data_IF_549946777226
#
_entry.id   IF_549946777226
#
_cell.length_a   1.000
_cell.length_b   1.000
_cell.length_c   1.000
_cell.angle_alpha   90.00
_cell.angle_beta   90.00
_cell.angle_gamma   90.00
#
_symmetry.space_group_name_H-M   'P 1'
#
loop_
_entity.id
_entity.type
_entity.pdbx_description
1 polymer ?
#
# COMPACT_ATOMS: atom_id res chain seq x y z
N UNK A 1 46.98 -39.37 36.60
CA UNK A 1 46.64 -39.74 35.13
C UNK A 1 45.53 -38.13 35.01
N UNK A 2 46.73 -37.05 33.89
CA UNK A 2 46.32 -35.77 34.06
C UNK A 2 46.08 -34.76 32.88
N UNK A 3 45.32 -34.02 32.47
CA UNK A 3 45.38 -33.17 31.39
C UNK A 3 45.47 -33.34 30.18
N UNK A 4 43.88 -32.43 29.55
CA UNK A 4 43.83 -30.90 28.94
C UNK A 4 44.52 -30.33 28.18
N UNK A 5 44.34 -29.58 27.25
CA UNK A 5 44.69 -28.87 25.92
C UNK A 5 45.28 -29.58 24.98
N UNK A 6 44.59 -28.98 23.84
CA UNK A 6 44.77 -28.44 22.65
C UNK A 6 43.41 -27.98 21.83
N UNK A 7 42.99 -26.72 22.56
CA UNK A 7 42.95 -25.54 21.88
C UNK A 7 43.97 -24.65 21.49
N UNK A 8 44.57 -24.86 20.55
CA UNK A 8 45.86 -23.69 20.02
C UNK A 8 46.30 -24.43 18.73
N UNK A 9 45.94 -24.19 17.10
CA UNK A 9 46.20 -24.39 15.90
C UNK A 9 44.84 -23.92 15.04
N UNK A 10 44.70 -22.53 14.80
CA UNK A 10 44.53 -21.80 13.98
C UNK A 10 44.36 -19.98 14.02
N UNK A 11 44.97 -19.73 15.11
CA UNK A 11 44.59 -17.84 15.10
C UNK A 11 46.37 -17.81 15.12
N UNK A 12 47.09 -18.35 14.22
CA UNK A 12 48.39 -17.45 13.52
C UNK A 12 48.34 -17.18 11.72
N UNK A 13 47.18 -16.50 11.95
CA UNK A 13 47.06 -16.32 9.79
C UNK A 13 45.70 -15.26 9.97
N UNK A 14 45.86 -14.76 10.88
CA UNK A 14 45.33 -13.16 10.84
C UNK A 14 46.54 -12.11 10.99
N UNK A 15 47.28 -11.59 9.83
CA UNK A 15 47.41 -10.21 9.68
C UNK A 15 48.84 -10.52 8.61
N UNK A 16 48.54 -10.10 7.47
CA UNK A 16 48.70 -9.99 6.32
C UNK A 16 47.84 -10.16 4.55
N UNK A 17 47.51 -9.40 4.43
CA UNK A 17 46.69 -9.03 3.12
C UNK A 17 45.60 -8.40 2.82
N UNK A 18 45.65 -6.92 3.33
CA UNK A 18 45.03 -5.80 2.36
C UNK A 18 45.10 -5.76 0.96
N UNK A 19 44.42 -5.98 0.10
CA UNK A 19 44.60 -5.20 -1.05
C UNK A 19 44.14 -6.32 -2.26
N UNK A 20 43.45 -7.78 -2.65
CA UNK A 20 42.69 -7.85 -3.43
C UNK A 20 41.25 -7.37 -3.43
N UNK A 21 41.45 -6.60 -5.01
CA UNK A 21 39.74 -6.31 -5.13
C UNK A 21 38.78 -8.09 -5.31
N UNK A 22 37.81 -8.37 -5.31
CA UNK A 22 37.11 -9.54 -5.82
C UNK A 22 37.13 -9.44 -7.32
N UNK A 23 37.87 -9.99 -7.95
CA UNK A 23 37.71 -10.94 -9.23
C UNK A 23 36.70 -11.95 -9.33
N UNK A 24 35.50 -11.27 -9.80
CA UNK A 24 34.34 -12.25 -10.64
C UNK A 24 35.12 -12.99 -11.20
N UNK A 25 35.01 -14.82 -10.71
CA UNK A 25 35.33 -15.47 -11.90
C UNK A 25 34.33 -15.50 -13.08
N UNK A 26 34.87 -14.68 -14.21
CA UNK A 26 33.95 -14.41 -15.04
C UNK A 26 34.21 -16.02 -16.50
N UNK A 27 34.33 -17.14 -16.10
CA UNK A 27 34.48 -18.67 -16.50
C UNK A 27 33.05 -19.17 -16.22
N UNK A 28 31.52 -19.18 -16.84
CA UNK A 28 31.11 -19.96 -16.64
C UNK A 28 29.53 -19.18 -16.91
N UNK A 29 29.07 -17.91 -17.74
CA UNK A 29 27.78 -17.31 -18.27
C UNK A 29 28.00 -16.38 -19.34
N UNK A 30 29.32 -16.31 -20.19
CA UNK A 30 28.59 -15.16 -21.17
C UNK A 30 28.82 -16.18 -22.61
N UNK A 31 28.81 -17.71 -22.67
CA UNK A 31 28.43 -18.35 -23.76
C UNK A 31 27.27 -18.83 -24.03
N UNK A 32 26.35 -19.58 -23.29
CA UNK A 32 25.26 -19.50 -22.76
C UNK A 32 24.53 -18.23 -23.70
N UNK A 33 23.96 -18.85 -25.12
CA UNK A 33 23.03 -17.62 -25.92
C UNK A 33 21.71 -17.62 -24.75
N UNK A 34 21.69 -16.01 -24.74
CA UNK A 34 20.22 -15.64 -23.40
C UNK A 34 19.01 -16.55 -24.35
N UNK A 35 18.41 -17.37 -23.79
CA UNK A 35 17.23 -17.77 -23.72
C UNK A 35 16.37 -17.46 -24.76
N UNK A 36 16.10 -17.51 -26.19
CA UNK A 36 15.14 -16.75 -27.22
C UNK A 36 13.75 -17.01 -26.64
N UNK A 37 12.91 -15.81 -26.77
CA UNK A 37 11.71 -16.34 -26.87
C UNK A 37 10.35 -16.96 -27.01
N UNK A 38 11.34 -18.06 -27.87
CA UNK A 38 10.76 -19.31 -28.49
C UNK A 38 11.65 -20.52 -28.02
N UNK A 39 12.68 -20.47 -26.92
CA UNK A 39 13.64 -21.57 -26.01
C UNK A 39 12.47 -21.33 -24.52
N UNK A 40 11.76 -20.08 -24.65
CA UNK A 40 11.22 -20.09 -23.31
C UNK A 40 10.05 -20.19 -23.53
N UNK A 41 9.51 -20.18 -24.54
CA UNK A 41 7.85 -20.57 -25.33
C UNK A 41 7.98 -21.74 -24.97
N UNK A 42 8.88 -22.63 -25.58
CA UNK A 42 8.96 -24.01 -25.85
C UNK A 42 9.59 -24.52 -23.90
N UNK A 43 9.96 -23.92 -23.26
CA UNK A 43 10.04 -24.57 -21.87
C UNK A 43 8.62 -24.32 -21.13
N UNK A 44 7.77 -23.38 -22.01
CA UNK A 44 6.45 -23.31 -20.96
C UNK A 44 5.10 -24.06 -22.16
N UNK A 45 5.41 -24.59 -23.48
CA UNK A 45 4.39 -25.64 -24.28
C UNK A 45 5.42 -26.57 -23.51
N UNK A 46 6.13 -27.09 -22.88
CA UNK A 46 6.63 -28.57 -22.78
C UNK A 46 6.29 -29.05 -21.85
N UNK A 47 5.83 -30.57 -22.06
CA UNK A 47 5.14 -30.95 -20.91
C UNK A 47 6.30 -30.75 -19.77
N UNK A 48 5.41 -30.50 -18.10
CA UNK A 48 5.56 -30.40 -16.85
C UNK A 48 5.62 -29.18 -16.67
N UNK A 49 4.98 -27.90 -16.84
CA UNK A 49 4.34 -26.99 -15.52
C UNK A 49 3.85 -27.85 -14.28
N UNK A 50 4.99 -28.11 -13.26
CA UNK A 50 4.47 -28.26 -11.89
C UNK A 50 3.17 -27.29 -11.60
N UNK A 51 2.06 -27.75 -11.31
CA UNK A 51 1.04 -26.95 -10.42
C UNK A 51 1.01 -27.26 -9.14
N UNK A 52 0.06 -26.61 -8.11
CA UNK A 52 -0.16 -27.17 -7.12
C UNK A 52 -1.77 -27.20 -7.06
N UNK A 53 -2.39 -28.65 -6.58
CA UNK A 53 -3.88 -28.81 -6.38
C UNK A 53 -3.89 -29.20 -4.95
N UNK A 54 -5.04 -29.15 -4.93
CA UNK A 54 -5.64 -29.09 -3.22
C UNK A 54 -7.21 -29.73 -3.78
N UNK A 55 -7.32 -31.13 -2.80
CA UNK A 55 -8.11 -31.64 -3.18
C UNK A 55 -9.29 -32.42 -2.02
N UNK A 56 -10.25 -32.52 -1.80
CA UNK A 56 -11.12 -32.84 -0.65
C UNK A 56 -11.48 -34.25 -0.95
N UNK A 57 -11.24 -35.11 0.21
CA UNK A 57 -11.80 -36.40 -0.33
C UNK A 57 -12.84 -36.62 1.26
N UNK A 58 -14.32 -37.47 0.64
CA UNK A 58 -15.43 -37.28 2.05
C UNK A 58 -15.08 -38.74 1.73
N UNK A 59 -15.72 -39.62 3.46
CA UNK A 59 -15.07 -40.88 3.74
C UNK A 59 -16.63 -41.48 3.73
N UNK A 60 -17.80 -41.75 3.24
CA UNK A 60 -18.89 -42.31 3.41
C UNK A 60 -19.06 -43.43 4.40
N UNK A 61 -18.04 -43.91 4.56
CA UNK A 61 -18.21 -45.11 5.81
C UNK A 61 -18.00 -44.85 7.42
N UNK A 62 -18.63 -45.78 7.99
CA UNK A 62 -18.25 -44.99 9.40
C UNK A 62 -17.26 -45.61 10.14
N UNK A 63 -15.94 -45.86 9.40
CA UNK A 63 -15.00 -46.05 10.08
C UNK A 63 -13.87 -45.34 8.87
N UNK A 64 -12.65 -44.92 9.66
CA UNK A 64 -11.92 -44.08 9.57
C UNK A 64 -10.57 -44.80 8.31
N UNK A 65 -10.33 -44.42 6.93
CA UNK A 65 -9.61 -45.32 6.49
C UNK A 65 -8.44 -44.08 5.96
N UNK A 66 -7.19 -44.35 5.30
CA UNK A 66 -5.51 -43.50 5.37
C UNK A 66 -5.12 -43.65 3.82
N UNK A 67 -5.07 -42.96 3.33
CA UNK A 67 -4.27 -42.65 1.86
C UNK A 67 -2.91 -42.90 2.21
N UNK A 68 -1.99 -43.37 1.84
CA UNK A 68 -0.65 -43.61 1.46
C UNK A 68 -0.33 -42.79 0.14
N UNK A 69 -0.73 -42.91 -0.61
CA UNK A 69 -0.32 -42.47 -2.11
C UNK A 69 -1.88 -42.78 -2.81
N UNK A 70 -1.78 -41.46 -3.51
CA UNK A 70 -2.79 -41.05 -4.66
C UNK A 70 -2.35 -40.71 -6.06
N UNK A 71 -2.95 -41.65 -6.88
CA UNK A 71 -2.37 -40.79 -8.63
C UNK A 71 -3.68 -40.80 -9.18
N UNK A 72 -3.50 -39.57 -10.58
CA UNK A 72 -5.05 -39.28 -11.38
C UNK A 72 -4.59 -38.83 -12.67
N UNK A 73 -5.73 -39.02 -13.40
CA UNK A 73 -5.19 -38.25 -14.59
C UNK A 73 -7.10 -37.10 -14.97
N UNK A 74 -6.76 -35.70 -14.67
CA UNK A 74 -7.33 -35.13 -14.93
C UNK A 74 -8.28 -34.77 -16.20
N UNK A 75 -9.21 -34.58 -17.12
CA UNK A 75 -9.12 -34.18 -18.47
C UNK A 75 -10.63 -33.98 -18.57
N UNK A 76 -11.05 -33.85 -19.63
CA UNK A 76 -12.26 -33.00 -20.56
C UNK A 76 -12.35 -33.88 -21.63
N UNK A 77 -13.49 -34.58 -22.08
CA UNK A 77 -13.95 -34.81 -23.09
C UNK A 77 -12.88 -35.84 -23.71
N UNK A 78 -12.04 -36.97 -22.61
CA UNK A 78 -11.02 -37.88 -23.14
C UNK A 78 -9.90 -37.14 -23.45
N UNK A 79 -9.71 -35.86 -23.13
CA UNK A 79 -7.99 -35.39 -23.22
C UNK A 79 -7.62 -34.78 -21.80
N UNK A 80 -6.70 -35.69 -21.55
CA UNK A 80 -6.57 -35.65 -19.96
C UNK A 80 -5.48 -33.86 -20.51
N UNK A 81 -5.60 -33.47 -18.88
CA UNK A 81 -5.10 -31.90 -18.79
C UNK A 81 -3.95 -31.59 -17.24
N UNK A 82 -4.39 -32.14 -16.45
CA UNK A 82 -3.18 -32.93 -15.69
C UNK A 82 -3.49 -34.30 -15.13
N UNK A 83 -2.07 -34.22 -14.88
CA UNK A 83 -1.86 -35.59 -14.59
C UNK A 83 -0.84 -35.84 -13.00
N UNK A 84 -1.33 -36.43 -12.07
CA UNK A 84 -0.47 -36.46 -10.75
C UNK A 84 -0.06 -37.42 -10.11
N UNK A 85 0.97 -37.85 -9.43
CA UNK A 85 0.72 -38.96 -8.60
C UNK A 85 1.77 -38.66 -7.21
N UNK A 86 1.18 -38.68 -6.22
CA UNK A 86 1.50 -37.96 -4.88
C UNK A 86 1.80 -38.68 -3.96
N UNK A 87 2.68 -38.88 -3.07
CA UNK A 87 3.02 -40.22 -1.68
C UNK A 87 2.61 -39.44 -0.26
N UNK A 88 1.77 -39.55 0.64
CA UNK A 88 1.85 -38.92 1.99
C UNK A 88 2.71 -39.24 2.41
N UNK A 89 3.34 -38.15 3.47
CA UNK A 89 4.27 -38.33 4.64
C UNK A 89 3.43 -39.45 5.60
N UNK A 90 3.90 -40.05 6.06
CA UNK A 90 3.84 -40.73 7.16
C UNK A 90 2.95 -39.82 8.82
N UNK A 91 1.65 -40.39 9.40
CA UNK A 91 1.10 -41.35 8.86
C UNK A 91 0.08 -41.57 7.62
N UNK A 92 -0.03 -40.84 6.78
CA UNK A 92 -0.62 -40.81 5.43
C UNK A 92 -1.56 -39.34 5.37
N UNK A 93 -2.65 -39.59 4.87
CA UNK A 93 -3.66 -38.63 4.68
C UNK A 93 -4.74 -39.35 5.15
N UNK A 94 -4.87 -38.80 6.60
CA UNK A 94 -6.28 -39.82 7.16
C UNK A 94 -7.91 -38.81 7.00
N UNK A 95 -8.55 -39.87 6.56
CA UNK A 95 -10.06 -39.17 6.08
C UNK A 95 -10.83 -40.58 7.19
N UNK A 96 -11.26 -39.09 8.02
CA UNK A 96 -12.25 -39.39 9.01
C UNK A 96 -13.12 -39.82 8.98
N UNK A 97 -13.67 -41.09 9.42
CA UNK A 97 -15.17 -42.13 9.27
C UNK A 97 -16.24 -40.53 9.26
N UNK A 98 -17.09 -40.73 7.76
CA UNK A 98 -18.59 -40.00 7.98
C UNK A 98 -17.43 -38.50 7.92
N UNK A 99 -16.89 -38.44 7.08
CA UNK A 99 -15.77 -37.01 7.22
C UNK A 99 -15.09 -36.75 5.96
N UNK A 100 -14.88 -35.89 5.61
CA UNK A 100 -14.07 -35.15 4.54
C UNK A 100 -12.29 -34.63 5.24
N UNK A 101 -11.79 -35.04 4.72
CA UNK A 101 -9.96 -34.50 4.84
C UNK A 101 -9.51 -33.32 3.46
N UNK A 102 -8.93 -32.64 3.77
CA UNK A 102 -7.98 -31.96 2.82
C UNK A 102 -6.56 -31.95 2.52
N UNK A 103 -6.59 -33.01 1.52
CA UNK A 103 -5.00 -33.48 0.67
C UNK A 103 -3.82 -32.44 0.78
N UNK A 104 -4.21 -30.57 1.61
CA UNK A 104 -3.40 -29.68 1.71
C UNK A 104 -2.69 -29.88 -0.14
N UNK A 105 -1.59 -29.45 -0.28
CA UNK A 105 -1.32 -28.84 -1.40
C UNK A 105 -0.20 -29.99 -1.77
N UNK A 106 -1.41 -30.97 -2.98
CA UNK A 106 -0.08 -32.37 -4.22
C UNK A 106 0.74 -30.61 -5.05
N UNK A 107 2.15 -31.07 -5.19
CA UNK A 107 3.13 -31.04 -6.06
C UNK A 107 3.36 -31.85 -7.06
N UNK A 108 4.52 -31.71 -7.94
CA UNK A 108 4.51 -32.19 -9.02
C UNK A 108 3.42 -32.80 -10.10
N UNK A 109 2.41 -31.60 -10.18
CA UNK A 109 1.66 -32.08 -11.34
C UNK A 109 1.48 -31.77 -12.78
N UNK A 110 2.14 -32.57 -13.59
CA UNK A 110 2.21 -32.29 -15.11
C UNK A 110 0.57 -32.28 -15.22
N UNK A 111 1.22 -31.36 -16.26
CA UNK A 111 0.08 -30.51 -17.59
C UNK A 111 0.03 -31.04 -18.81
N UNK A 112 0.33 -31.87 -19.52
CA UNK A 112 0.93 -32.73 -20.78
C UNK A 112 0.10 -31.47 -22.16
N UNK A 113 -0.86 -31.10 -21.66
CA UNK A 113 -1.19 -30.07 -22.96
C UNK A 113 -0.01 -29.07 -22.33
N UNK A 114 0.29 -28.93 -21.54
CA UNK A 114 1.26 -27.62 -21.13
C UNK A 114 0.16 -26.17 -20.33
N UNK A 115 0.45 -25.40 -19.95
CA UNK A 115 -0.57 -24.41 -19.13
C UNK A 115 -1.39 -23.48 -19.32
N UNK A 116 -1.05 -23.37 -21.06
CA UNK A 116 -2.04 -22.61 -21.94
C UNK A 116 -2.89 -23.52 -23.00
N UNK A 117 -3.12 -24.65 -23.12
CA UNK A 117 -4.11 -25.47 -23.43
C UNK A 117 -4.94 -26.30 -22.39
N UNK A 118 -4.77 -25.81 -21.25
CA UNK A 118 -5.32 -25.97 -19.71
C UNK A 118 -6.04 -24.84 -19.99
N UNK A 119 -5.77 -23.70 -20.12
CA UNK A 119 -6.73 -22.43 -19.78
C UNK A 119 -7.68 -22.28 -20.43
N UNK A 120 -7.92 -23.26 -21.49
CA UNK A 120 -9.28 -23.82 -22.82
C UNK A 120 -10.49 -23.99 -21.92
N UNK A 121 -10.24 -24.76 -20.71
CA UNK A 121 -10.70 -25.64 -19.70
C UNK A 121 -11.54 -24.74 -18.74
N UNK A 122 -11.23 -23.44 -18.45
CA UNK A 122 -11.63 -22.65 -17.29
C UNK A 122 -12.95 -22.57 -17.81
N UNK A 123 -13.77 -22.38 -19.08
CA UNK A 123 -15.19 -22.14 -19.13
C UNK A 123 -16.01 -23.26 -18.66
N UNK A 124 -15.56 -24.66 -18.69
CA UNK A 124 -16.35 -25.40 -18.03
C UNK A 124 -16.75 -26.10 -16.82
N UNK A 125 -15.69 -25.34 -15.65
CA UNK A 125 -15.32 -25.28 -14.39
C UNK A 125 -15.22 -26.55 -13.77
N UNK A 126 -15.07 -27.96 -14.61
CA UNK A 126 -15.02 -29.41 -14.20
C UNK A 126 -14.02 -30.20 -15.11
N UNK A 127 -13.68 -31.43 -14.24
CA UNK A 127 -12.86 -32.15 -14.82
C UNK A 127 -13.28 -33.42 -14.34
N UNK A 128 -13.48 -34.46 -15.40
CA UNK A 128 -13.29 -35.92 -15.68
C UNK A 128 -11.95 -36.12 -14.51
N UNK A 129 -11.70 -37.20 -13.88
CA UNK A 129 -10.98 -38.14 -13.00
C UNK A 129 -10.91 -39.31 -13.99
N UNK A 130 -10.04 -39.64 -14.55
CA UNK A 130 -9.80 -40.91 -14.70
C UNK A 130 -8.78 -41.51 -14.56
N UNK A 131 -8.66 -43.02 -14.27
CA UNK A 131 -7.30 -44.16 -14.01
C UNK A 131 -7.06 -43.36 -12.15
N UNK A 132 -7.79 -43.40 -11.41
CA UNK A 132 -7.64 -42.49 -9.75
C UNK A 132 -7.08 -43.84 -9.61
N UNK A 133 -6.39 -43.93 -8.99
CA UNK A 133 -5.45 -44.83 -8.24
C UNK A 133 -5.08 -44.38 -6.72
N UNK A 134 -5.03 -45.43 -5.85
CA UNK A 134 -4.97 -45.17 -4.19
C UNK A 134 -4.25 -46.15 -3.52
N UNK A 135 -3.43 -46.47 -2.79
CA UNK A 135 -2.89 -47.25 -2.05
C UNK A 135 -3.60 -46.79 -0.06
N UNK A 136 -4.61 -47.43 -0.30
CA UNK A 136 -5.35 -46.81 0.80
C UNK A 136 -4.94 -47.65 1.71
N UNK A 137 -5.43 -47.79 3.44
CA UNK A 137 -5.66 -48.93 4.75
C UNK A 137 -6.33 -48.53 5.32
N UNK A 138 -7.40 -49.53 5.22
CA UNK A 138 -9.31 -49.31 5.68
C UNK A 138 -8.74 -49.75 6.90
N UNK A 139 -9.78 -49.12 8.47
CA UNK A 139 -10.15 -49.39 9.30
C UNK A 139 -8.78 -49.10 10.38
N UNK A 140 -7.94 -47.83 9.84
CA UNK A 140 -7.00 -47.27 10.54
C UNK A 140 -7.84 -46.46 11.94
N UNK A 141 -6.41 -46.57 12.64
CA UNK A 141 -7.19 -45.56 13.93
C UNK A 141 -5.65 -44.38 13.74
N UNK A 142 -6.21 -43.03 13.69
CA UNK A 142 -5.25 -42.09 13.84
C UNK A 142 -4.55 -41.87 12.47
N UNK A 143 -4.71 -42.56 11.48
CA UNK A 143 -3.61 -43.04 10.35
C UNK A 143 -2.54 -44.21 10.32
N UNK A 144 -2.52 -44.98 12.06
CA UNK A 144 -2.24 -46.15 12.27
C UNK A 144 -2.51 -47.11 11.93
N UNK A 145 -1.97 -48.43 11.08
CA UNK A 145 -2.32 -49.75 11.50
C UNK A 145 -3.46 -50.09 9.96
N UNK A 146 -4.48 -50.74 10.30
CA UNK A 146 -5.63 -50.89 9.29
C UNK A 146 -4.48 -52.24 7.76
N UNK A 147 -5.99 -52.36 7.25
CA UNK A 147 -6.01 -53.54 6.10
C UNK A 147 -5.55 -52.62 5.05
N UNK A 148 -4.04 -53.19 4.30
CA UNK A 148 -3.89 -52.73 3.22
C UNK A 148 -4.69 -52.44 1.85
N UNK A 149 -5.98 -51.91 1.34
CA UNK A 149 -6.61 -52.01 0.15
C UNK A 149 -6.23 -51.30 -0.81
N UNK A 150 -5.49 -51.14 -2.01
CA UNK A 150 -5.22 -50.82 -3.30
C UNK A 150 -6.28 -50.65 -4.36
N UNK A 151 -6.94 -49.61 -4.54
CA UNK A 151 -7.93 -48.95 -5.15
C UNK A 151 -7.03 -48.61 -6.76
N UNK A 152 -7.53 -48.96 -7.87
CA UNK A 152 -7.16 -48.60 -9.09
C UNK A 152 -8.15 -48.43 -10.33
N UNK A 153 -8.38 -48.14 -11.24
CA UNK A 153 -9.13 -47.53 -12.37
C UNK A 153 -10.44 -46.93 -11.87
N UNK A 154 -10.26 -46.29 -10.81
CA UNK A 154 -11.69 -45.20 -10.49
C UNK A 154 -11.75 -44.46 -11.16
N UNK A 155 -12.90 -43.90 -11.55
CA UNK A 155 -13.19 -42.72 -12.81
C UNK A 155 -14.23 -42.00 -11.46
N UNK A 156 -14.06 -40.61 -11.77
CA UNK A 156 -15.12 -39.29 -11.62
C UNK A 156 -15.16 -38.42 -12.40
N UNK A 157 -16.60 -38.05 -12.52
CA UNK A 157 -16.93 -37.00 -13.65
C UNK A 157 -17.23 -35.84 -12.93
N UNK A 158 -17.14 -34.66 -13.76
CA UNK A 158 -17.98 -33.40 -13.55
C UNK A 158 -17.23 -32.96 -12.11
N UNK A 159 -15.97 -33.13 -11.96
CA UNK A 159 -15.18 -32.99 -10.73
C UNK A 159 -14.99 -31.26 -10.33
N UNK A 160 -15.95 -30.22 -9.73
CA UNK A 160 -15.61 -28.93 -9.42
C UNK A 160 -13.95 -29.01 -9.68
N UNK A 161 -13.87 -27.61 -10.41
CA UNK A 161 -12.48 -27.05 -10.74
C UNK A 161 -12.77 -25.23 -10.46
N UNK A 162 -11.97 -24.88 -9.37
CA UNK A 162 -11.78 -23.53 -9.32
C UNK A 162 -10.62 -23.35 -9.17
N UNK A 163 -9.69 -21.98 -10.45
CA UNK A 163 -8.60 -21.34 -10.11
C UNK A 163 -8.70 -20.87 -9.19
N UNK A 164 -7.30 -20.97 -8.09
CA UNK A 164 -6.81 -20.58 -7.36
C UNK A 164 -6.64 -18.99 -7.81
N UNK A 165 -7.49 -17.57 -7.81
CA UNK A 165 -6.99 -16.95 -7.93
C UNK A 165 -5.30 -16.43 -6.89
N UNK A 166 -4.32 -16.01 -7.87
CA UNK A 166 -3.33 -15.50 -6.92
C UNK A 166 -3.64 -14.45 -6.37
N UNK A 167 -2.97 -14.24 -5.35
CA UNK A 167 -4.06 -13.51 -3.76
C UNK A 167 -2.48 -12.79 -3.81
N UNK A 168 -2.88 -11.15 -4.18
CA UNK A 168 -1.98 -10.42 -3.84
C UNK A 168 -1.73 -9.32 -2.46
N UNK A 169 -0.58 -9.14 -1.79
CA UNK A 169 -0.78 -7.94 -0.94
C UNK A 169 0.10 -6.77 -1.14
N UNK A 170 -0.92 -6.03 -1.06
CA UNK A 170 0.07 -4.76 -0.73
C UNK A 170 0.53 -3.96 0.62
N UNK A 171 2.07 -4.11 0.72
CA UNK A 171 1.99 -3.35 2.29
C UNK A 171 2.27 -1.70 1.61
N UNK A 172 1.42 -0.88 2.47
CA UNK A 172 1.46 0.60 2.25
C UNK A 172 2.57 0.99 3.80
N UNK A 173 4.13 1.89 3.93
CA UNK A 173 4.32 2.38 4.79
C UNK A 173 3.78 3.85 4.61
N UNK A 174 3.21 3.98 5.94
CA UNK A 174 2.78 5.69 6.53
C UNK A 174 4.28 6.27 7.17
N UNK A 175 4.92 7.60 6.20
CA UNK A 175 6.23 8.00 7.03
C UNK A 175 5.73 9.31 7.56
N UNK A 176 4.01 9.54 7.97
CA UNK A 176 4.19 10.51 8.51
C UNK A 176 3.35 10.64 9.81
N UNK A 177 3.42 11.43 11.18
CA UNK A 177 2.97 10.97 12.08
C UNK A 177 1.66 11.22 12.79
N UNK A 178 1.21 11.08 11.70
CA UNK A 178 -0.60 10.40 11.85
C UNK A 178 -1.00 9.61 10.77
N UNK A 179 -2.66 8.84 11.13
CA UNK A 179 -2.98 7.86 10.47
C UNK A 179 -3.14 8.65 9.38
N UNK A 180 -2.92 7.33 8.61
CA UNK A 180 -3.84 7.94 6.87
C UNK A 180 -4.71 6.86 6.58
N UNK A 181 -5.73 6.84 5.95
CA UNK A 181 -6.19 5.44 5.11
C UNK A 181 -6.80 6.07 3.88
N UNK A 182 -6.35 4.67 2.89
CA UNK A 182 -6.57 4.45 1.51
C UNK A 182 -7.91 3.52 1.48
N UNK A 183 -8.57 4.53 0.70
CA UNK A 183 -10.39 4.13 0.82
C UNK A 183 -10.29 3.58 -0.95
N UNK A 184 -9.42 3.96 -1.99
CA UNK A 184 -9.17 3.26 -3.45
C UNK A 184 -7.35 3.91 -3.64
N UNK A 185 -7.35 2.87 -4.38
CA UNK A 185 -5.92 2.48 -4.83
C UNK A 185 -6.11 1.93 -6.48
N UNK A 186 -5.49 2.49 -8.04
CA UNK A 186 -5.46 2.02 -8.74
C UNK A 186 -3.61 2.50 -9.43
N UNK A 187 -3.73 1.80 -10.73
CA UNK A 187 -2.59 2.03 -11.20
C UNK A 187 -2.19 0.59 -12.38
N UNK A 188 -1.43 1.39 -13.59
CA UNK A 188 -0.64 0.70 -14.49
C UNK A 188 0.32 -0.08 -14.05
N UNK A 189 0.84 -0.98 -14.07
CA UNK A 189 2.02 -1.51 -14.20
C UNK A 189 2.40 -2.32 -15.87
N UNK A 190 3.88 -1.33 -16.16
CA UNK A 190 4.52 -1.57 -17.64
C UNK A 190 6.16 -1.60 -17.56
N UNK A 191 6.12 -1.93 -18.75
CA UNK A 191 7.40 -2.04 -19.04
C UNK A 191 7.72 -0.84 -20.85
N UNK A 192 8.52 -0.19 -20.86
CA UNK A 192 8.52 0.81 -21.94
C UNK A 192 7.24 1.50 -22.35
N UNK A 193 6.53 1.86 -21.54
CA UNK A 193 5.39 2.11 -21.97
C UNK A 193 4.00 1.38 -22.53
N UNK A 194 4.48 0.01 -22.14
CA UNK A 194 3.54 -0.80 -22.56
C UNK A 194 3.02 -1.37 -21.48
N UNK A 195 1.43 -1.33 -21.15
CA UNK A 195 1.14 -2.13 -20.01
C UNK A 195 0.74 -3.20 -19.69
N UNK A 196 0.88 -4.07 -19.14
CA UNK A 196 1.04 -5.44 -18.46
C UNK A 196 0.23 -5.98 -17.32
N UNK A 197 -0.05 -4.79 -16.65
CA UNK A 197 -1.09 -5.18 -15.32
C UNK A 197 -1.66 -4.38 -15.07
N UNK A 198 -3.25 -4.06 -14.84
CA UNK A 198 -3.70 -3.23 -14.66
C UNK A 198 -4.79 -3.54 -13.30
N UNK A 199 -4.48 -3.02 -11.91
CA UNK A 199 -5.57 -2.62 -10.62
C UNK A 199 -6.41 -1.91 -10.33
N UNK A 200 -7.64 -1.63 -9.74
CA UNK A 200 -7.70 -0.76 -9.49
C UNK A 200 -8.55 -1.77 -8.01
N UNK A 201 -8.31 -1.57 -6.85
CA UNK A 201 -9.37 -2.24 -5.72
C UNK A 201 -9.71 -0.59 -4.56
N UNK A 202 -11.07 -1.23 -4.40
CA UNK A 202 -11.83 -0.20 -3.23
C UNK A 202 -11.75 -0.93 -2.24
N UNK A 203 -11.52 -0.16 -1.13
CA UNK A 203 -11.50 -0.58 0.69
C UNK A 203 -12.62 -0.67 0.58
N UNK A 204 -13.03 -1.68 1.31
CA UNK A 204 -14.48 -1.55 2.25
C UNK A 204 -14.37 -0.51 3.55
N UNK A 205 -15.52 0.23 3.79
CA UNK A 205 -15.28 0.80 4.78
C UNK A 205 -14.68 0.05 6.51
N UNK A 206 -13.76 0.71 6.96
CA UNK A 206 -13.37 1.83 7.22
C UNK A 206 -12.67 2.51 6.09
N UNK A 207 -11.86 1.49 5.41
CA UNK A 207 -10.51 1.87 4.23
C UNK A 207 -9.83 0.94 4.77
N UNK A 208 -8.61 0.75 4.14
CA UNK A 208 -7.01 0.58 4.64
C UNK A 208 -6.40 1.28 5.84
N UNK A 209 -6.63 1.05 7.05
CA UNK A 209 -6.17 1.96 7.78
C UNK A 209 -4.51 1.77 8.04
N UNK A 210 -3.79 2.65 8.20
CA UNK A 210 -2.42 2.91 7.63
C UNK A 210 -1.79 3.84 9.43
N UNK A 211 -1.35 2.94 10.50
CA UNK A 211 -1.22 3.84 11.53
C UNK A 211 0.01 5.10 10.85
N UNK A 212 0.39 5.68 11.98
CA UNK A 212 1.31 6.96 12.62
C UNK A 212 2.98 5.88 12.43
N UNK A 213 3.69 7.10 11.50
CA UNK A 213 4.90 6.09 11.08
C UNK A 213 4.98 4.76 10.89
N UNK A 214 3.76 4.04 10.68
CA UNK A 214 3.64 2.91 10.87
C UNK A 214 3.47 1.72 9.36
N UNK A 215 3.00 0.60 9.63
CA UNK A 215 3.06 -0.29 8.14
C UNK A 215 1.73 -1.06 8.06
N UNK A 216 0.98 -0.96 6.92
CA UNK A 216 -0.14 -2.11 6.97
C UNK A 216 -0.22 -3.02 5.49
N UNK A 217 -1.30 -4.01 6.00
CA UNK A 217 -1.29 -5.06 5.12
C UNK A 217 -2.40 -4.95 4.47
N UNK A 218 -2.73 -4.40 3.05
CA UNK A 218 -3.82 -4.46 2.49
C UNK A 218 -4.72 -5.84 2.31
N UNK A 219 -4.25 -7.17 2.61
CA UNK A 219 -4.66 -8.51 2.53
C UNK A 219 -4.61 -8.73 0.54
N UNK A 220 -5.61 -9.91 0.67
CA UNK A 220 -6.03 -9.53 -0.80
C UNK A 220 -6.34 -8.58 -1.80
N UNK A 221 -5.68 -8.60 -2.69
CA UNK A 221 -6.33 -7.22 -3.64
C UNK A 221 -6.52 -8.34 -4.60
N UNK A 222 -7.89 -8.34 -5.04
CA UNK A 222 -8.32 -8.80 -6.11
C UNK A 222 -8.66 -8.31 -7.23
N UNK A 223 -8.55 -9.62 -8.06
CA UNK A 223 -9.32 -8.25 -9.61
C UNK A 223 -8.25 -7.47 -10.32
N UNK A 224 -6.86 -8.18 -10.14
CA UNK A 224 -5.96 -7.62 -11.43
C UNK A 224 -6.04 -8.05 -12.42
N UNK A 225 -5.80 -6.87 -13.32
CA UNK A 225 -6.79 -7.08 -15.07
C UNK A 225 -4.95 -7.32 -15.53
N UNK A 226 -4.95 -8.62 -16.57
CA UNK A 226 -3.68 -8.50 -17.49
C UNK A 226 -3.91 -7.89 -18.81
N UNK A 227 -4.03 -7.15 -18.98
CA UNK A 227 -4.64 -6.26 -20.42
C UNK A 227 -3.91 -7.31 -21.62
N UNK A 228 -2.74 -7.59 -21.51
CA UNK A 228 -1.58 -8.10 -22.85
C UNK A 228 -2.61 -9.63 -22.78
N UNK A 229 -3.05 -9.74 -21.63
CA UNK A 229 -3.15 -11.40 -20.98
C UNK A 229 -1.87 -11.91 -20.41
N UNK A 230 -2.06 -13.15 -19.66
CA UNK A 230 -1.30 -13.93 -19.07
C UNK A 230 0.50 -14.53 -20.07
N UNK A 231 0.32 -14.53 -20.94
CA UNK A 231 1.50 -15.01 -22.18
C UNK A 231 2.14 -13.61 -22.42
N UNK A 232 1.48 -12.51 -22.69
CA UNK A 232 2.96 -11.18 -22.67
C UNK A 232 3.17 -11.20 -21.50
N UNK A 233 2.39 -11.07 -20.26
CA UNK A 233 3.62 -11.33 -19.43
C UNK A 233 4.63 -12.19 -18.97
N UNK A 234 4.89 -13.16 -19.57
CA UNK A 234 5.73 -13.83 -19.53
C UNK A 234 7.17 -13.53 -20.48
N UNK A 235 7.18 -12.31 -20.96
CA UNK A 235 7.79 -11.17 -21.80
C UNK A 235 8.66 -10.11 -21.01
N UNK A 236 7.78 -10.30 -19.61
CA UNK A 236 8.84 -9.43 -18.55
C UNK A 236 9.48 -9.84 -17.26
N UNK A 237 8.94 -11.26 -16.93
CA UNK A 237 9.28 -11.72 -16.30
C UNK A 237 10.83 -11.77 -16.19
N UNK A 238 11.98 -11.33 -17.11
CA UNK A 238 13.44 -11.43 -17.12
C UNK A 238 13.40 -10.12 -16.41
N UNK A 239 12.91 -9.09 -16.85
CA UNK A 239 13.23 -7.84 -16.34
C UNK A 239 12.93 -7.61 -14.88
N UNK A 240 12.35 -8.53 -13.96
CA UNK A 240 12.57 -8.25 -12.47
C UNK A 240 11.90 -7.20 -12.09
N UNK A 241 11.34 -6.10 -13.37
CA UNK A 241 11.04 -4.66 -12.69
C UNK A 241 9.83 -4.02 -13.56
N UNK A 242 8.76 -3.76 -13.03
CA UNK A 242 8.07 -2.53 -13.62
C UNK A 242 7.68 -1.22 -13.51
N UNK A 243 7.61 -0.43 -14.45
CA UNK A 243 7.30 0.78 -14.07
C UNK A 243 6.02 1.11 -13.73
N UNK A 244 5.45 1.56 -12.63
CA UNK A 244 3.99 1.73 -12.27
C UNK A 244 3.71 3.52 -13.11
N UNK A 245 2.27 3.20 -13.71
CA UNK A 245 1.86 4.30 -14.51
C UNK A 245 0.50 5.03 -13.70
N UNK A 246 0.17 6.34 -14.29
CA UNK A 246 -1.30 6.59 -13.80
C UNK A 246 -1.60 6.03 -12.10
N UNK A 247 -0.52 5.48 -11.27
CA UNK A 247 -0.91 5.22 -9.91
C UNK A 247 -1.73 6.39 -9.35
N UNK A 248 -2.61 6.53 -8.81
CA UNK A 248 -4.23 7.23 -8.11
C UNK A 248 -4.38 6.22 -7.25
N UNK A 249 -4.84 7.63 -5.74
CA UNK A 249 -5.46 6.69 -4.83
C UNK A 249 -5.98 7.80 -4.15
N UNK A 250 -7.15 7.53 -3.36
CA UNK A 250 -8.03 8.06 -2.82
C UNK A 250 -7.40 8.11 -1.40
N UNK A 251 -7.08 8.68 -0.10
CA UNK A 251 -6.53 9.01 0.65
C UNK A 251 -7.07 9.70 1.16
N UNK A 252 -7.25 9.48 2.65
CA UNK A 252 -7.89 10.22 3.64
C UNK A 252 -6.93 10.42 4.85
N UNK A 253 -6.54 11.89 4.85
CA UNK A 253 -5.21 11.96 6.03
C UNK A 253 -5.74 12.28 7.28
N UNK A 254 -5.33 12.07 8.49
CA UNK A 254 -5.48 12.42 9.71
C UNK A 254 -6.99 12.16 10.29
N UNK A 255 -6.92 10.76 10.31
CA UNK A 255 -7.90 9.92 10.10
C UNK A 255 -7.66 9.43 11.71
N UNK A 256 -8.86 8.80 12.47
CA UNK A 256 -9.15 7.91 13.70
C UNK A 256 -9.73 6.98 13.18
N UNK A 257 -9.11 5.59 13.13
CA UNK A 257 -9.58 4.09 13.26
C UNK A 257 -10.02 4.24 12.08
N UNK A 258 -9.36 4.56 10.87
CA UNK A 258 -10.22 4.62 9.24
C UNK A 258 -11.72 5.98 9.38
N UNK A 259 -12.23 6.22 10.05
CA UNK A 259 -13.21 7.48 10.33
C UNK A 259 -12.58 8.95 9.65
N UNK A 260 -13.50 9.66 9.36
CA UNK A 260 -13.04 10.94 9.24
C UNK A 260 -12.52 11.39 8.18
N UNK A 261 -11.61 12.24 8.59
CA UNK A 261 -10.23 12.38 7.90
C UNK A 261 -9.98 13.37 6.72
N UNK A 262 -9.41 13.96 6.32
CA UNK A 262 -9.25 15.27 5.50
C UNK A 262 -8.48 14.44 3.52
N UNK A 263 -9.70 14.40 2.94
CA UNK A 263 -9.45 13.89 1.31
C UNK A 263 -8.37 14.39 0.80
N UNK A 264 -7.00 13.58 0.70
CA UNK A 264 -6.23 14.01 -0.36
C UNK A 264 -6.12 13.14 -1.76
N UNK A 265 -7.22 13.90 -2.94
CA UNK A 265 -7.04 12.64 -3.68
C UNK A 265 -5.09 12.44 -4.37
N UNK A 266 -5.27 11.48 -4.98
CA UNK A 266 -3.52 11.36 -5.36
C UNK A 266 -3.97 10.74 -6.88
N UNK A 267 -3.48 11.70 -8.09
CA UNK A 267 -3.61 11.31 -9.18
C UNK A 267 -1.87 11.42 -10.08
N UNK A 268 -2.15 10.54 -11.01
CA UNK A 268 -0.86 11.09 -11.84
C UNK A 268 0.59 10.39 -11.52
N UNK A 269 0.60 9.84 -10.48
CA UNK A 269 2.00 9.23 -9.79
C UNK A 269 2.42 8.38 -10.74
N UNK A 270 3.58 8.27 -10.89
CA UNK A 270 4.39 7.32 -11.28
C UNK A 270 5.94 6.71 -10.39
N UNK A 271 6.40 5.64 -10.75
CA UNK A 271 7.46 4.93 -10.05
C UNK A 271 8.02 4.11 -11.28
N UNK A 272 9.22 4.43 -11.57
CA UNK A 272 9.82 3.49 -12.51
C UNK A 272 10.66 2.14 -11.66
N UNK A 273 11.02 1.06 -12.08
CA UNK A 273 12.01 0.19 -11.84
C UNK A 273 11.68 -0.53 -10.33
N UNK A 274 9.99 -0.81 -10.54
CA UNK A 274 9.46 -1.64 -8.92
C UNK A 274 10.22 -2.88 -9.22
N UNK A 275 10.64 -3.41 -8.05
CA UNK A 275 11.02 -4.58 -8.14
C UNK A 275 9.89 -5.53 -8.28
N UNK A 276 9.87 -6.61 -9.22
CA UNK A 276 8.28 -7.31 -9.61
C UNK A 276 9.36 -8.73 -9.00
N UNK A 277 9.22 -9.23 -7.81
CA UNK A 277 9.14 -10.60 -7.90
C UNK A 277 8.01 -11.87 -8.28
N UNK A 278 8.07 -12.47 -9.07
CA UNK A 278 7.05 -13.29 -9.52
C UNK A 278 7.32 -15.00 -9.04
N UNK A 279 6.32 -14.77 -7.60
CA UNK A 279 6.49 -16.26 -6.97
C UNK A 279 4.83 -16.89 -8.44
N UNK A 280 5.43 -17.94 -9.13
CA UNK A 280 5.01 -18.99 -9.57
C UNK A 280 5.89 -20.29 -9.28
N UNK A 281 5.57 -21.29 -8.73
CA UNK A 281 6.37 -22.80 -8.34
C UNK A 281 6.74 -23.57 -9.70
N UNK A 282 7.84 -22.75 -10.55
CA UNK A 282 8.71 -23.28 -11.58
C UNK A 282 10.31 -22.67 -11.24
N UNK A 283 10.16 -21.81 -10.73
CA UNK A 283 11.80 -21.55 -10.52
C UNK A 283 11.97 -20.75 -8.88
N UNK A 284 12.21 -21.99 -8.00
CA UNK A 284 11.94 -21.71 -6.54
C UNK A 284 13.44 -20.73 -5.60
N UNK A 285 13.30 -20.03 -5.32
CA UNK A 285 13.38 -19.70 -4.19
C UNK A 285 14.71 -18.46 -4.23
N UNK A 286 14.27 -17.31 -3.43
CA UNK A 286 15.07 -15.99 -3.07
C UNK A 286 14.29 -15.44 -2.30
N UNK A 287 14.52 -14.44 -1.56
CA UNK A 287 14.28 -13.69 -0.66
C UNK A 287 13.63 -12.66 -0.56
N UNK A 288 12.34 -12.26 -0.32
CA UNK A 288 11.39 -10.69 -1.02
C UNK A 288 12.72 -10.08 -0.93
N UNK A 289 13.12 -9.25 -2.06
CA UNK A 289 13.11 -7.44 -1.65
C UNK A 289 12.55 -6.36 -0.75
N UNK A 290 12.60 -6.25 0.25
CA UNK A 290 12.40 -5.28 0.65
C UNK A 290 11.96 -3.65 -0.67
N UNK A 291 10.88 -3.35 -0.09
CA UNK A 291 11.15 -2.17 -0.97
C UNK A 291 11.69 -1.03 -0.09
N UNK A 292 12.96 -1.00 -1.18
CA UNK A 292 13.94 -0.13 -0.89
C UNK A 292 12.66 1.48 -0.53
N UNK A 293 12.99 2.43 0.40
CA UNK A 293 12.81 3.51 0.85
C UNK A 293 12.72 4.64 0.24
N UNK A 294 13.29 4.78 -0.73
CA UNK A 294 13.37 5.97 -1.99
C UNK A 294 12.54 6.27 -2.86
N UNK A 295 11.62 5.37 -3.40
CA UNK A 295 10.98 5.83 -4.43
C UNK A 295 9.44 6.19 -4.13
N UNK A 296 9.03 5.57 -3.16
CA UNK A 296 7.80 6.68 -2.82
C UNK A 296 8.02 7.87 -2.02
N UNK A 297 8.39 9.09 -2.92
CA UNK A 297 8.48 10.64 -1.82
C UNK A 297 6.99 10.90 -0.76
N UNK A 298 6.94 10.58 -0.05
CA UNK A 298 5.41 10.91 0.80
C UNK A 298 5.23 12.50 0.39
N UNK A 299 4.04 12.95 0.27
CA UNK A 299 3.50 13.86 -0.18
C UNK A 299 4.72 15.18 0.56
N UNK A 300 4.80 16.07 -0.15
CA UNK A 300 5.52 17.07 0.11
C UNK A 300 4.88 17.99 1.31
N UNK A 301 5.61 18.66 2.26
CA UNK A 301 4.91 19.63 3.27
C UNK A 301 3.92 20.51 2.13
N UNK A 302 4.89 20.80 1.54
CA UNK A 302 3.81 21.69 -0.42
C UNK A 302 2.69 21.39 -0.34
N UNK A 303 2.92 19.64 -0.44
CA UNK A 303 1.43 19.45 -1.27
C UNK A 303 0.29 19.15 0.04
N UNK A 304 0.66 18.87 0.99
CA UNK A 304 0.03 18.84 2.61
C UNK A 304 -0.28 20.01 2.49
N UNK A 305 0.69 21.24 2.61
CA UNK A 305 -0.08 22.81 2.61
C UNK A 305 -1.25 22.93 1.17
N UNK A 306 -0.72 23.05 0.40
CA UNK A 306 -1.80 23.04 -1.10
C UNK A 306 -3.26 22.53 -0.02
N UNK A 307 -3.02 20.98 0.01
CA UNK A 307 -4.83 20.32 0.30
C UNK A 307 -5.38 21.27 1.76
N UNK A 308 -4.07 21.40 2.57
CA UNK A 308 -4.87 22.26 3.57
C UNK A 308 -5.56 23.48 3.40
N UNK A 309 -4.79 24.57 2.66
CA UNK A 309 -5.42 25.79 2.04
C UNK A 309 -6.24 25.83 1.09
N UNK A 310 -6.85 24.76 0.35
CA UNK A 310 -8.20 24.26 -0.17
C UNK A 310 -9.50 24.25 0.13
N UNK A 311 -9.25 24.13 1.53
CA UNK A 311 -10.13 23.42 2.57
C UNK A 311 -10.33 24.81 3.42
N UNK A 312 -9.83 25.95 3.32
CA UNK A 312 -10.49 26.87 3.96
C UNK A 312 -10.31 26.99 5.53
N UNK A 313 -9.59 26.43 6.25
CA UNK A 313 -9.10 26.74 7.28
C UNK A 313 -8.87 27.85 7.77
N UNK A 314 -8.70 28.94 6.75
CA UNK A 314 -8.55 30.51 6.83
C UNK A 314 -9.67 30.79 6.02
N UNK A 315 -11.02 30.89 6.66
CA UNK A 315 -11.53 31.97 6.06
C UNK A 315 -12.71 32.52 6.84
N UNK A 316 -13.05 33.87 6.09
CA UNK A 316 -13.87 34.49 7.06
C UNK A 316 -12.83 35.64 8.41
N UNK A 317 -11.73 35.80 7.84
CA UNK A 317 -11.00 36.54 8.66
C UNK A 317 -11.15 37.69 8.97
N UNK A 318 -12.39 38.24 9.52
CA UNK A 318 -12.92 39.55 9.88
C UNK A 318 -11.98 40.59 10.85
N UNK A 319 -10.70 41.54 9.63
CA UNK A 319 -9.82 42.36 10.68
C UNK A 319 -11.16 43.92 10.91
N UNK A 320 -11.22 44.36 12.49
CA UNK A 320 -12.30 45.35 12.13
C UNK A 320 -10.89 46.42 12.67
N UNK A 321 -10.99 47.46 12.30
CA UNK A 321 -9.66 48.40 12.73
C UNK A 321 -10.68 50.19 13.54
N UNK A 322 -10.49 49.97 14.75
CA UNK A 322 -11.36 51.58 15.36
C UNK A 322 -9.92 52.41 15.26
N UNK A 323 -10.78 53.56 15.18
CA UNK A 323 -9.57 54.71 15.15
C UNK A 323 -8.65 54.80 16.30
N UNK A 324 -9.59 54.03 17.30
CA UNK A 324 -8.56 53.94 18.92
C UNK A 324 -7.51 52.99 18.12
N UNK A 325 -7.51 52.06 17.36
CA UNK A 325 -6.44 51.13 17.14
C UNK A 325 -5.59 51.21 16.02
N UNK A 326 -6.47 52.39 15.53
CA UNK A 326 -5.41 52.59 14.54
C UNK A 326 -4.17 53.69 15.41
N UNK A 327 -4.64 54.56 15.97
CA UNK A 327 -4.04 55.32 17.09
C UNK A 327 -2.95 54.26 18.25
N UNK A 328 -3.32 53.60 18.76
CA UNK A 328 -2.74 52.38 19.08
C UNK A 328 -2.21 51.11 18.54
N UNK A 329 -2.13 51.31 17.47
CA UNK A 329 -1.06 50.36 16.74
C UNK A 329 -2.20 48.57 17.14
N UNK A 330 -3.19 48.61 17.14
CA UNK A 330 -3.80 47.29 17.73
C UNK A 330 -4.81 47.32 16.58
N UNK A 331 -5.42 45.97 16.09
CA UNK A 331 -6.23 45.13 15.47
C UNK A 331 -7.33 44.74 16.19
N UNK A 332 -8.32 44.70 16.03
CA UNK A 332 -9.31 44.42 16.88
C UNK A 332 -9.88 42.77 17.31
N UNK A 333 -10.11 42.13 16.64
CA UNK A 333 -9.81 40.94 16.42
C UNK A 333 -9.77 40.03 15.19
N UNK A 334 -9.27 38.71 14.90
CA UNK A 334 -9.27 37.77 13.99
C UNK A 334 -10.03 36.40 14.25
N UNK A 335 -11.14 36.15 13.67
CA UNK A 335 -11.75 34.70 13.95
C UNK A 335 -11.03 34.14 12.90
N UNK A 336 -11.04 32.75 13.52
CA UNK A 336 -10.42 31.41 12.98
C UNK A 336 -11.57 30.49 13.33
N UNK A 337 -11.72 30.06 11.49
CA UNK A 337 -12.40 29.03 11.78
C UNK A 337 -11.58 27.17 11.57
N UNK A 338 -12.16 26.14 12.50
CA UNK A 338 -11.25 25.29 12.20
C UNK A 338 -12.28 24.03 11.50
N UNK A 339 -12.17 23.44 9.97
CA UNK A 339 -12.90 22.78 9.62
C UNK A 339 -12.90 21.60 9.66
N UNK A 340 -11.84 21.29 10.48
CA UNK A 340 -11.21 19.81 10.79
C UNK A 340 -11.84 19.16 12.01
N UNK A 341 -12.26 18.09 11.97
CA UNK A 341 -12.55 16.78 13.28
C UNK A 341 -11.78 16.77 14.12
N UNK A 342 -10.91 17.81 14.04
CA UNK A 342 -9.38 17.42 15.07
C UNK A 342 -9.57 19.00 15.88
N UNK A 343 -8.65 19.23 16.86
CA UNK A 343 -8.81 20.34 17.68
C UNK A 343 -7.22 20.85 16.58
N UNK A 344 -7.46 22.40 16.61
CA UNK A 344 -6.01 22.89 16.40
C UNK A 344 -5.27 24.25 17.47
N UNK A 345 -4.10 24.24 17.43
CA UNK A 345 -3.59 25.31 18.66
C UNK A 345 -2.71 26.23 17.50
N UNK A 346 -3.34 27.61 17.27
CA UNK A 346 -2.08 28.99 16.76
C UNK A 346 -1.47 29.04 18.02
N UNK A 347 -0.16 28.66 17.43
CA UNK A 347 0.85 29.81 18.60
C UNK A 347 1.83 31.14 17.80
N UNK A 348 1.05 31.30 16.89
CA UNK A 348 1.44 32.77 16.05
C UNK A 348 1.33 32.77 14.68
N UNK A 349 0.14 34.19 14.47
CA UNK A 349 0.27 35.00 13.40
C UNK A 349 1.30 36.23 12.66
N UNK A 350 1.11 35.89 11.43
CA UNK A 350 2.00 37.21 11.02
C UNK A 350 1.49 36.95 9.53
N UNK A 351 1.39 38.37 8.77
CA UNK A 351 0.85 38.49 7.51
C UNK A 351 0.71 40.42 7.17
N UNK A 352 0.70 40.37 5.85
CA UNK A 352 0.20 41.66 5.63
C UNK A 352 -1.51 42.29 4.94
N UNK A 353 -1.52 43.60 5.09
CA UNK A 353 -2.79 43.26 4.74
C UNK A 353 -2.23 45.03 3.81
N UNK A 354 -3.05 44.59 2.59
CA UNK A 354 -2.98 45.79 1.51
C UNK A 354 -4.50 45.77 0.75
N UNK A 355 -3.94 46.81 -0.24
CA UNK A 355 -4.76 46.98 -1.66
C UNK A 355 -3.75 46.89 -2.72
N UNK A 356 -4.49 46.46 -3.86
CA UNK A 356 -4.00 46.47 -5.00
C UNK A 356 -2.21 46.43 -5.43
N UNK A 357 -1.52 45.55 -3.90
CA UNK A 357 -0.46 45.37 -3.76
C UNK A 357 0.22 46.61 -3.14
N UNK A 358 -0.46 47.55 -2.62
CA UNK A 358 0.21 48.46 -1.40
C UNK A 358 0.24 47.92 -0.24
N UNK A 359 0.95 47.75 0.64
CA UNK A 359 0.64 47.08 2.07
C UNK A 359 0.21 48.08 3.15
N UNK A 360 -0.83 48.04 4.15
CA UNK A 360 -0.75 49.56 4.42
C UNK A 360 -0.86 48.60 6.41
N UNK A 361 -0.99 47.48 6.61
CA UNK A 361 -0.85 46.71 7.54
C UNK A 361 -0.04 45.84 7.58
N UNK A 362 0.99 45.67 8.78
CA UNK A 362 1.86 44.16 9.10
C UNK A 362 1.49 43.56 9.99
N UNK A 363 1.46 42.89 10.59
CA UNK A 363 1.28 42.09 12.01
C UNK A 363 1.72 41.08 12.62
N UNK A 364 2.22 41.01 13.48
CA UNK A 364 2.81 39.31 13.94
C UNK A 364 1.99 39.51 15.74
N UNK A 365 1.50 38.63 15.73
CA UNK A 365 0.90 38.29 17.31
C UNK A 365 1.08 36.74 17.57
N UNK A 366 1.84 36.46 18.35
CA UNK A 366 2.03 35.36 19.54
C UNK A 366 1.56 34.64 20.24
N UNK A 367 0.75 33.63 20.79
CA UNK A 367 -0.40 33.24 21.32
C UNK A 367 0.36 32.18 22.39
N UNK A 368 1.62 32.73 23.38
CA UNK A 368 1.95 31.78 24.24
C UNK A 368 1.44 31.07 24.67
N UNK A 369 0.22 30.54 25.33
CA UNK A 369 -0.67 29.57 25.28
C UNK A 369 -1.23 29.17 24.79
N UNK A 370 -1.03 29.48 23.10
CA UNK A 370 -1.86 28.57 22.21
C UNK A 370 -2.85 29.63 22.07
N UNK A 371 -3.73 29.57 20.76
CA UNK A 371 -4.97 29.94 20.45
C UNK A 371 -5.37 28.68 19.94
N UNK A 372 -6.51 27.74 20.85
CA UNK A 372 -7.41 26.83 20.77
C UNK A 372 -8.60 26.39 19.33
N UNK A 373 -8.36 26.02 18.49
CA UNK A 373 -9.38 26.13 17.92
C UNK A 373 -10.18 24.71 18.25
N UNK A 374 -11.29 24.63 18.44
CA UNK A 374 -11.71 23.25 18.61
C UNK A 374 -11.81 22.70 17.22
N UNK A 375 -12.42 21.51 17.42
CA UNK A 375 -12.81 20.40 16.50
C UNK A 375 -14.33 20.95 15.43
N UNK A 376 -13.97 21.28 14.64
CA UNK A 376 -15.53 21.86 13.82
C UNK A 376 -16.05 23.40 14.36
N UNK A 377 -14.72 23.92 14.91
CA UNK A 377 -15.45 25.28 16.02
C UNK A 377 -14.93 26.06 15.11
N UNK A 378 -14.86 27.26 16.01
CA UNK A 378 -14.28 28.82 15.80
C UNK A 378 -13.68 28.96 16.79
N UNK A 379 -12.37 30.08 17.09
CA UNK A 379 -12.35 31.07 18.37
C UNK A 379 -11.72 32.19 17.87
N UNK A 380 -11.68 33.00 18.43
CA UNK A 380 -11.46 34.42 18.47
C UNK A 380 -10.15 35.08 18.79
N UNK A 381 -9.69 35.42 17.92
CA UNK A 381 -7.53 35.64 18.60
C UNK A 381 -7.75 36.73 19.83
N UNK A 382 -8.49 37.68 20.17
CA UNK A 382 -8.80 38.78 21.01
C UNK A 382 -8.24 39.88 20.23
N UNK A 383 -7.58 40.87 20.76
CA UNK A 383 -7.15 41.84 20.24
C UNK A 383 -5.71 41.93 19.81
N UNK A 384 -5.01 42.15 18.29
CA UNK A 384 -4.01 41.46 17.85
C UNK A 384 -3.47 43.16 18.16
N UNK A 385 -1.91 42.75 18.92
CA UNK A 385 -1.19 43.85 19.06
C UNK A 385 -0.13 44.40 18.27
N UNK A 386 0.32 45.43 18.49
CA UNK A 386 1.87 45.68 17.32
C UNK A 386 1.29 45.48 15.91
N UNK A 387 0.31 46.35 15.35
CA UNK A 387 -0.24 46.02 14.30
C UNK A 387 0.88 47.55 13.91
N UNK A 388 1.80 47.45 12.92
CA UNK A 388 2.50 48.50 12.57
C UNK A 388 1.79 49.10 11.07
N UNK A 389 1.72 50.17 10.99
CA UNK A 389 1.38 50.98 9.68
C UNK A 389 2.61 51.67 9.04
N UNK A 390 2.68 50.69 7.79
CA UNK A 390 4.16 51.35 7.51
C UNK A 390 3.96 53.11 6.28
N UNK A 391 2.86 53.42 5.95
CA UNK A 391 2.31 53.95 5.02
C UNK A 391 1.82 55.32 6.44
N UNK A 392 1.47 54.44 7.27
CA UNK A 392 1.39 55.78 8.14
C UNK A 392 -0.19 55.68 8.04
N UNK A 393 -0.98 56.73 9.28
CA UNK A 393 -2.49 56.63 9.39
C UNK A 393 -3.53 56.94 8.27
N UNK A 394 -2.74 58.43 7.89
CA UNK A 394 -3.49 58.98 6.69
C UNK A 394 -3.58 58.50 5.14
N UNK A 395 -3.18 57.60 4.59
CA UNK A 395 -3.75 56.66 3.68
C UNK A 395 -4.87 56.06 3.99
N UNK A 396 -4.72 54.98 5.01
CA UNK A 396 -5.55 54.64 5.96
C UNK A 396 -7.40 55.17 5.66
N UNK A 397 -6.94 56.01 6.12
CA UNK A 397 -8.38 57.26 6.29
C UNK A 397 -8.82 57.04 4.47
N UNK A 398 -8.47 57.14 3.46
CA UNK A 398 -8.44 57.42 1.96
C UNK A 398 -9.09 55.86 1.52
N UNK A 399 -8.58 54.45 2.58
CA UNK A 399 -9.26 53.17 2.21
C UNK A 399 -11.07 52.98 2.56
N UNK A 400 -11.23 53.97 3.39
CA UNK A 400 -12.59 53.48 4.87
C UNK A 400 -13.44 53.29 3.58
N UNK A 401 -13.42 54.09 2.00
CA UNK A 401 -14.37 53.50 0.99
C UNK A 401 -14.95 52.61 0.21
N UNK A 402 -14.20 51.03 0.75
CA UNK A 402 -13.21 50.48 -0.27
C UNK A 402 -14.05 49.08 0.56
N UNK A 403 -14.06 49.38 1.76
CA UNK A 403 -14.38 48.16 2.90
C UNK A 403 -13.81 47.12 2.83
N UNK A 404 -12.98 46.83 1.91
CA UNK A 404 -12.04 45.61 1.95
C UNK A 404 -10.66 45.56 1.83
N UNK A 405 -9.97 44.69 2.29
CA UNK A 405 -8.35 44.66 2.14
C UNK A 405 -8.35 43.34 1.72
N UNK A 406 -7.07 43.12 0.95
CA UNK A 406 -6.10 41.84 0.92
C UNK A 406 -5.59 41.93 1.62
N UNK A 407 -5.24 40.52 1.96
CA UNK A 407 -4.53 40.13 3.23
C UNK A 407 -3.32 39.12 1.94
N UNK A 408 -2.26 39.67 2.75
CA UNK A 408 -1.27 38.86 1.66
C UNK A 408 -0.08 38.60 2.69
N UNK A 409 0.81 37.57 2.32
CA UNK A 409 1.95 36.80 2.81
C UNK A 409 1.74 36.31 3.94
N UNK A 410 -0.09 35.44 4.73
CA UNK A 410 0.03 35.21 5.80
C UNK A 410 1.06 33.89 6.04
N UNK A 411 1.37 34.33 7.69
CA UNK A 411 2.38 32.43 7.80
C UNK A 411 1.40 32.18 9.17
N UNK A 412 1.34 30.97 9.51
CA UNK A 412 0.61 30.49 10.43
C UNK A 412 1.44 29.44 11.24
N UNK A 413 1.83 29.50 12.04
CA UNK A 413 2.01 28.71 13.07
C UNK A 413 1.53 27.55 13.45
N UNK A 414 0.92 27.01 13.44
CA UNK A 414 -0.23 25.75 14.22
C UNK A 414 0.11 24.84 14.68
N UNK A 415 -0.09 24.09 15.26
CA UNK A 415 0.10 22.91 15.98
C UNK A 415 -1.26 21.77 15.79
N UNK A 416 -1.45 20.88 15.17
CA UNK A 416 -2.57 19.96 15.02
C UNK A 416 -2.25 19.30 16.10
N UNK A 417 -3.61 18.91 17.30
CA UNK A 417 -3.10 17.95 18.27
C UNK A 417 -4.09 16.66 17.55
N UNK A 418 -3.39 15.58 18.02
CA UNK A 418 -3.77 13.85 18.04
C UNK A 418 -4.22 13.52 19.54
N UNK A 419 -3.20 14.14 20.25
CA UNK A 419 -3.14 13.60 21.86
C UNK A 419 -2.22 14.46 22.79
N UNK A 420 -3.17 14.79 24.02
CA UNK A 420 -2.56 16.11 24.54
C UNK A 420 -0.92 15.68 25.25
N UNK A 421 -0.38 16.79 25.14
CA UNK A 421 1.17 17.26 25.22
C UNK A 421 2.13 16.74 23.80
N UNK A 422 2.10 16.15 22.66
CA UNK A 422 2.28 15.88 21.41
C UNK A 422 2.08 16.85 20.03
N UNK A 423 2.23 17.84 20.16
CA UNK A 423 1.37 18.74 19.03
C UNK A 423 2.64 18.36 17.68
N UNK A 424 2.01 18.10 16.49
CA UNK A 424 3.23 18.37 15.43
C UNK A 424 2.97 19.47 15.00
N UNK A 425 4.36 20.02 15.15
CA UNK A 425 4.43 21.96 14.40
C UNK A 425 4.03 21.76 13.17
N UNK A 426 3.55 22.57 12.85
CA UNK A 426 2.86 22.86 11.18
C UNK A 426 3.07 24.50 11.05
N UNK A 427 3.93 24.52 10.36
CA UNK A 427 4.13 26.49 9.79
C UNK A 427 3.16 26.12 8.03
N UNK A 428 2.05 27.31 7.95
CA UNK A 428 1.54 27.23 6.78
C UNK A 428 1.58 28.30 6.86
N UNK A 429 2.65 29.20 5.40
CA UNK A 429 3.34 29.93 4.87
C UNK A 429 2.17 30.48 3.56
N UNK A 430 2.50 31.53 3.03
CA UNK A 430 1.77 31.90 1.83
C UNK A 430 0.69 32.30 2.02
N UNK A 431 -0.48 32.24 2.73
CA UNK A 431 -1.74 32.19 2.82
C UNK A 431 -2.31 33.72 2.00
N UNK A 432 -3.11 33.47 1.36
CA UNK A 432 -3.53 35.12 0.71
C UNK A 432 -5.32 34.96 1.29
N UNK A 433 -5.86 36.12 0.95
CA UNK A 433 -7.71 36.26 1.14
C UNK A 433 -7.48 37.66 0.44
N UNK A 434 -8.59 37.44 -0.61
CA UNK A 434 -8.78 38.05 -0.98
C UNK A 434 -9.86 39.09 -0.56
N UNK A 435 -10.59 40.77 -0.94
CA UNK A 435 -11.78 41.15 -0.34
C UNK A 435 -12.08 40.45 1.02
N UNK A 436 -11.27 40.96 1.73
CA UNK A 436 -11.78 40.86 3.31
C UNK A 436 -12.09 41.94 3.77
N UNK A 437 -13.45 41.84 4.27
CA UNK A 437 -14.43 42.52 4.49
C UNK A 437 -13.91 43.28 6.21
N UNK A 438 -13.92 44.73 5.66
CA UNK A 438 -13.02 45.35 6.84
C UNK A 438 -13.96 46.23 7.14
N UNK A 439 -14.48 46.32 8.62
CA UNK A 439 -14.85 46.95 9.28
C UNK A 439 -14.37 48.63 9.49
N UNK A 440 -14.28 49.58 9.66
CA UNK A 440 -14.17 50.78 10.32
C UNK A 440 -14.76 51.19 11.21
N UNK A 441 -14.19 51.68 12.28
CA UNK A 441 -15.28 52.73 13.58
C UNK A 441 -14.83 53.81 13.38
N UNK A 442 -15.17 54.16 12.90
CA UNK A 442 -14.73 56.04 13.08
C UNK A 442 -15.28 56.65 14.30
N UNK A 443 -15.10 56.13 15.65
CA UNK A 443 -15.61 56.77 16.46
C UNK A 443 -16.17 58.46 16.70
N UNK A 444 -17.05 58.79 16.67
CA UNK A 444 -17.16 60.04 16.61
C UNK A 444 -16.33 61.03 16.25
N UNK A 445 -16.36 61.96 15.22
CA UNK A 445 -15.67 62.76 14.77
C UNK A 445 -17.01 63.91 15.07
#
# INVERSE_FOLDING_TARGET
>A
MARFSTLLAVVAGLIASSGGTPTVDKRATTDLPPLTPSQIISSLTGIGLVKDINMFITNPLPLEFTIDQLGTNAGLNGTTFATFSHSFASPGLVVPALGTANSGTIDGVTLPQGALATLGIIPFGELDLSNLSASTRQITINGVGGLPLPLSGLTESSVPTVLGTQQRTLIVQNTVPFEITIDQLGTNAGLNGTTFLTFSHSFSSPGLIVPALGTANSGSIDNVALPQGALATFGIIPSQELDLTGLSASIRALTISGSGGIPIPLSGLSQSSVPTTYSGSALSGFPLPLLDRRDLLPPTTSQIIDALTGIGIFKDITMTFSLTSILTNTASSVLFQNPLPIQLTISQIAGDAGLNGTVFATFTQAFPSGLVIPALGSANSGTISNVALPQGVLPFLGIVSDAVLDITGESVSLEAFIIPGIGIPLTLSGLTQTNVPTTYNLGGL
#
